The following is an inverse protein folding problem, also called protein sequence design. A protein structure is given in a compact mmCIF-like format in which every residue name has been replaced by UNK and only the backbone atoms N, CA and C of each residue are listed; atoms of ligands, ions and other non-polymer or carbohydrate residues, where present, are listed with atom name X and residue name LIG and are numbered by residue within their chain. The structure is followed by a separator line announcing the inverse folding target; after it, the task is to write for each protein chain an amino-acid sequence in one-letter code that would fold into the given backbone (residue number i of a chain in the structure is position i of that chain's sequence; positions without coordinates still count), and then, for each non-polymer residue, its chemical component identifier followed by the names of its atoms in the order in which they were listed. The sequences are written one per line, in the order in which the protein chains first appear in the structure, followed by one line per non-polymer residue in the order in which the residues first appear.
data_IF_848914835055
#
_entry.id   IF_848914835055
#
_cell.length_a   1.000
_cell.length_b   1.000
_cell.length_c   1.000
_cell.angle_alpha   90.00
_cell.angle_beta   90.00
_cell.angle_gamma   90.00
#
_symmetry.space_group_name_H-M   'P 1'
#
loop_
_entity.id
_entity.type
_entity.pdbx_description
1 polymer ?
#
# COMPACT_ATOMS: atom_id res chain seq x y z
N UNK A 1 -12.04 4.10 -14.55
CA UNK A 1 -10.69 4.62 -14.40
C UNK A 1 -9.83 3.58 -13.87
N UNK A 2 -10.52 2.96 -13.10
CA UNK A 2 -9.23 2.09 -12.12
C UNK A 2 -10.09 0.87 -12.07
N UNK A 3 -9.12 -0.44 -12.06
CA UNK A 3 -9.62 -1.65 -11.68
C UNK A 3 -8.72 -2.19 -10.59
N UNK A 4 -10.07 -2.74 -9.15
CA UNK A 4 -8.79 -3.62 -8.52
C UNK A 4 -9.02 -5.39 -8.88
N UNK A 5 -8.01 -5.74 -8.94
CA UNK A 5 -7.90 -7.61 -9.42
C UNK A 5 -7.80 -8.13 -8.36
N UNK A 6 -8.43 -8.90 -8.04
CA UNK A 6 -8.64 -9.61 -6.87
C UNK A 6 -8.09 -11.39 -7.12
N UNK A 7 -7.40 -12.19 -6.16
CA UNK A 7 -7.08 -13.56 -6.13
C UNK A 7 -7.55 -14.73 -5.81
N UNK A 8 -9.17 -14.13 -5.14
CA UNK A 8 -10.49 -15.19 -4.64
C UNK A 8 -10.41 -16.34 -5.95
N UNK A 9 -10.78 -17.19 -5.45
CA UNK A 9 -10.89 -18.56 -6.36
C UNK A 9 -9.89 -18.90 -7.54
N UNK A 10 -8.47 -18.15 -7.09
CA UNK A 10 -7.50 -18.82 -8.18
C UNK A 10 -7.20 -19.92 -8.18
N UNK A 11 -7.69 -20.92 -7.68
CA UNK A 11 -6.90 -22.02 -7.38
C UNK A 11 -8.15 -23.08 -7.09
N UNK A 12 -9.38 -22.54 -7.69
CA UNK A 12 -10.08 -23.66 -7.64
C UNK A 12 -11.12 -23.58 -9.32
N UNK A 13 -10.06 -23.86 -10.35
CA UNK A 13 -10.65 -24.08 -11.38
C UNK A 13 -10.41 -25.15 -12.03
N UNK A 14 -12.05 -25.53 -12.93
CA UNK A 14 -11.80 -26.65 -13.61
C UNK A 14 -10.72 -26.59 -14.64
N UNK A 15 -9.55 -27.81 -14.43
CA UNK A 15 -8.74 -27.76 -15.25
C UNK A 15 -6.87 -27.74 -14.40
N UNK A 16 -7.35 -27.20 -13.10
CA UNK A 16 -6.65 -26.75 -12.34
C UNK A 16 -5.60 -25.31 -12.22
N UNK A 17 -5.44 -25.13 -11.18
CA UNK A 17 -4.45 -23.72 -11.07
C UNK A 17 -3.79 -22.70 -11.87
N UNK A 18 -4.31 -22.20 -12.82
CA UNK A 18 -3.09 -20.75 -13.48
C UNK A 18 -2.25 -20.15 -12.50
N UNK A 19 -1.22 -19.96 -13.13
CA UNK A 19 -0.04 -19.20 -12.52
C UNK A 19 -0.34 -17.77 -12.59
N UNK A 20 -0.30 -17.29 -11.32
CA UNK A 20 -1.10 -15.69 -11.74
C UNK A 20 0.09 -14.93 -12.11
N UNK A 21 1.15 -14.94 -12.24
CA UNK A 21 2.75 -14.22 -12.20
C UNK A 21 2.61 -14.00 -13.78
N UNK A 22 2.70 -15.17 -14.53
CA UNK A 22 3.09 -15.52 -15.69
C UNK A 22 2.03 -15.67 -16.80
N UNK A 23 0.62 -15.98 -16.11
CA UNK A 23 -0.64 -15.86 -16.80
C UNK A 23 -1.93 -15.21 -16.45
N UNK A 24 -2.07 -14.98 -15.55
CA UNK A 24 -3.83 -14.39 -14.73
C UNK A 24 -3.33 -12.86 -14.92
N UNK A 25 -2.70 -12.46 -14.36
CA UNK A 25 -2.57 -10.63 -14.04
C UNK A 25 -1.75 -10.39 -15.49
N UNK A 26 -1.05 -10.82 -16.19
CA UNK A 26 -0.42 -10.53 -17.35
C UNK A 26 -1.79 -10.58 -18.90
N UNK A 27 -2.93 -11.51 -18.30
CA UNK A 27 -3.74 -11.50 -19.66
C UNK A 27 -4.75 -10.48 -19.09
N UNK A 28 -4.88 -9.72 -18.09
CA UNK A 28 -6.10 -8.55 -17.53
C UNK A 28 -5.23 -7.49 -18.20
N UNK A 29 -3.78 -7.48 -18.02
CA UNK A 29 -3.13 -6.26 -18.42
C UNK A 29 -3.27 -6.37 -20.06
N UNK A 30 -3.18 -6.82 -20.25
CA UNK A 30 -3.01 -7.16 -22.23
C UNK A 30 -4.68 -6.90 -22.34
N UNK A 31 -5.63 -7.47 -21.75
CA UNK A 31 -7.09 -7.08 -21.70
C UNK A 31 -7.40 -5.21 -22.21
N UNK A 32 -7.27 -5.01 -21.13
CA UNK A 32 -7.18 -3.48 -20.59
C UNK A 32 -6.49 -2.72 -21.21
N UNK A 33 -4.94 -2.68 -21.76
CA UNK A 33 -4.18 -2.33 -22.88
C UNK A 33 -5.52 -2.19 -24.19
N UNK A 34 -5.91 -3.68 -24.73
CA UNK A 34 -6.29 -3.71 -25.74
C UNK A 34 -8.01 -2.63 -25.81
N UNK A 35 -8.58 -2.14 -25.17
CA UNK A 35 -9.34 -1.28 -24.89
C UNK A 35 -9.11 -0.17 -25.24
N UNK A 36 -8.19 0.15 -25.35
CA UNK A 36 -7.50 2.04 -25.75
C UNK A 36 -7.51 3.14 -24.63
N UNK A 37 -8.23 2.46 -23.61
CA UNK A 37 -8.44 3.33 -22.28
C UNK A 37 -7.30 3.05 -21.28
N UNK A 38 -7.18 4.52 -20.94
CA UNK A 38 -6.35 3.94 -19.62
C UNK A 38 -7.07 4.17 -18.52
N UNK A 39 -6.44 2.68 -17.81
CA UNK A 39 -7.22 2.01 -16.57
C UNK A 39 -6.25 1.68 -15.56
N UNK A 40 -6.25 2.40 -14.61
CA UNK A 40 -5.51 2.02 -13.24
C UNK A 40 -5.58 0.70 -13.40
N UNK A 41 -4.75 -0.27 -13.16
CA UNK A 41 -4.64 -1.50 -12.62
C UNK A 41 -3.95 -1.56 -11.39
N UNK A 42 -5.09 -1.85 -10.44
CA UNK A 42 -4.27 -2.53 -9.04
C UNK A 42 -4.65 -4.26 -8.86
N UNK A 43 -3.28 -4.54 -8.57
CA UNK A 43 -3.67 -5.98 -8.52
C UNK A 43 -3.75 -6.38 -6.65
N UNK A 44 -4.41 -6.94 -6.73
CA UNK A 44 -4.91 -7.55 -5.22
C UNK A 44 -4.73 -9.33 -4.93
N UNK A 45 -3.78 -9.75 -5.38
CA UNK A 45 -3.08 -10.89 -4.82
C UNK A 45 -2.42 -11.46 -3.43
N UNK A 46 -2.33 -10.48 -2.52
CA UNK A 46 -1.80 -10.61 -1.01
C UNK A 46 -0.40 -10.92 -1.55
N UNK A 47 0.52 -10.10 -2.03
CA UNK A 47 1.96 -10.42 -2.20
C UNK A 47 2.69 -12.14 -2.68
N UNK A 48 1.48 -12.78 -3.40
CA UNK A 48 1.82 -14.17 -3.28
C UNK A 48 2.63 -14.09 -4.86
N UNK A 49 3.80 -15.30 -5.26
CA UNK A 49 4.53 -15.25 -5.76
C UNK A 49 5.57 -13.75 -6.12
N UNK A 50 5.82 -13.50 -4.60
CA UNK A 50 6.65 -12.26 -4.50
C UNK A 50 6.46 -11.23 -5.44
N UNK A 51 5.18 -10.70 -5.19
CA UNK A 51 4.49 -9.89 -6.48
C UNK A 51 4.88 -8.30 -6.76
N UNK A 52 5.87 -7.98 -5.80
CA UNK A 52 6.69 -6.52 -6.36
C UNK A 52 7.94 -7.14 -7.07
N UNK A 53 8.30 -8.09 -7.43
CA UNK A 53 9.76 -8.36 -8.08
C UNK A 53 9.05 -8.28 -9.84
N UNK A 54 7.54 -8.58 -9.98
CA UNK A 54 7.42 -8.87 -11.45
C UNK A 54 5.98 -7.92 -11.77
N UNK A 55 5.33 -7.54 -10.94
CA UNK A 55 4.09 -6.61 -11.35
C UNK A 55 4.37 -5.38 -12.11
N UNK A 56 4.78 -4.81 -11.80
CA UNK A 56 5.42 -3.36 -12.57
C UNK A 56 5.41 -2.93 -13.87
N UNK A 57 6.04 -3.89 -14.76
CA UNK A 57 5.53 -3.76 -15.81
C UNK A 57 4.03 -3.99 -16.50
N UNK A 58 3.61 -4.71 -15.94
CA UNK A 58 1.82 -4.79 -16.39
C UNK A 58 0.48 -4.21 -15.22
N UNK A 59 1.38 -3.80 -14.12
CA UNK A 59 -0.01 -3.28 -13.37
C UNK A 59 0.86 -1.54 -12.72
N UNK A 60 -0.07 -0.86 -12.29
CA UNK A 60 0.26 0.49 -11.40
C UNK A 60 0.13 0.30 -9.40
N UNK A 61 -0.48 -0.42 -9.64
CA UNK A 61 0.12 -1.14 -7.56
C UNK A 61 -0.60 -2.88 -7.43
N UNK A 62 0.61 -3.60 -6.25
CA UNK A 62 -0.02 -4.71 -6.20
C UNK A 62 -0.14 -4.79 -4.41
N UNK A 63 -1.30 -5.25 -4.22
CA UNK A 63 -1.12 -5.66 -2.36
C UNK A 63 -0.46 -6.49 -2.20
N UNK A 64 0.67 -6.24 -1.39
CA UNK A 64 1.98 -7.16 -0.79
C UNK A 64 1.21 -7.94 0.17
N UNK A 65 0.31 -7.70 1.00
CA UNK A 65 -0.05 -8.42 2.09
C UNK A 65 -1.75 -8.96 1.92
N UNK A 66 -1.94 -10.08 2.83
CA UNK A 66 -3.41 -10.00 3.13
C UNK A 66 -3.89 -8.83 3.60
N UNK A 67 -5.19 -9.03 4.14
CA UNK A 67 -6.12 -7.90 4.15
C UNK A 67 -5.62 -7.57 5.48
N UNK A 68 -5.79 -5.77 5.76
CA UNK A 68 -5.20 -4.70 7.03
C UNK A 68 -6.89 -5.17 7.45
N UNK A 69 -7.02 -5.43 8.42
CA UNK A 69 -8.32 -6.21 9.74
C UNK A 69 -7.93 -4.34 10.55
N UNK A 70 -8.73 -4.43 11.12
CA UNK A 70 -9.46 -2.83 11.47
C UNK A 70 -8.65 -3.61 13.22
N UNK A 71 -7.54 -3.05 13.62
CA UNK A 71 -6.49 -2.85 14.80
C UNK A 71 -5.13 -2.60 14.70
N UNK A 72 -4.30 -2.21 15.91
CA UNK A 72 -3.23 -2.14 16.06
C UNK A 72 -2.27 -2.76 15.60
N UNK A 73 -2.31 -4.00 16.11
CA UNK A 73 -0.80 -5.34 15.56
C UNK A 73 -1.57 -5.46 14.03
N UNK A 74 -2.47 -5.26 13.34
CA UNK A 74 -2.43 -5.32 12.15
C UNK A 74 -2.01 -4.61 11.43
N UNK A 75 -1.90 -3.19 11.76
CA UNK A 75 -1.05 -1.65 10.96
C UNK A 75 0.61 -2.67 11.00
N UNK A 76 1.12 -3.01 12.70
CA UNK A 76 2.62 -3.18 13.15
C UNK A 76 2.44 -4.18 11.91
N UNK A 77 1.71 -5.42 11.70
CA UNK A 77 1.92 -6.30 10.99
C UNK A 77 2.43 -6.28 9.54
N UNK A 78 1.90 -5.45 8.70
CA UNK A 78 1.95 -4.72 7.58
C UNK A 78 3.10 -4.09 7.45
N UNK A 79 3.23 -2.79 8.28
CA UNK A 79 4.43 -2.29 8.45
C UNK A 79 5.93 -3.40 8.26
N UNK A 80 5.63 -4.23 9.41
CA UNK A 80 6.85 -4.88 9.24
C UNK A 80 7.26 -5.57 8.14
N UNK A 81 6.10 -6.24 6.91
CA UNK A 81 6.48 -6.77 6.08
C UNK A 81 6.86 -5.86 4.95
N UNK A 82 6.75 -4.74 5.15
CA UNK A 82 7.60 -3.93 4.02
C UNK A 82 8.68 -3.49 3.93
N UNK A 83 9.38 -3.70 5.16
CA UNK A 83 11.15 -3.65 5.68
C UNK A 83 12.10 -3.41 4.44
N UNK A 84 11.75 -5.12 4.02
CA UNK A 84 12.90 -5.27 2.80
C UNK A 84 11.65 -5.76 1.31
N UNK A 85 11.03 -4.62 1.32
CA UNK A 85 10.40 -4.41 0.03
C UNK A 85 10.14 -3.42 -0.51
N UNK A 86 9.98 -2.10 0.27
CA UNK A 86 9.97 -0.70 0.19
C UNK A 86 10.94 -0.43 -1.17
N UNK A 87 11.96 -0.57 -1.50
CA UNK A 87 12.30 -0.01 -3.02
C UNK A 87 12.19 -1.02 -4.12
N UNK A 88 11.08 -2.10 -4.03
CA UNK A 88 10.56 -2.50 -5.33
C UNK A 88 9.30 -1.29 -5.62
N UNK A 89 8.92 -0.44 -5.06
CA UNK A 89 8.01 0.37 -5.05
C UNK A 89 8.34 1.87 -5.55
N UNK A 90 8.27 2.36 -6.80
CA UNK A 90 8.30 3.71 -7.29
C UNK A 90 6.92 4.13 -8.30
N UNK A 91 7.77 5.37 -9.20
CA UNK A 91 6.66 5.85 -10.10
C UNK A 91 6.37 4.83 -11.34
N UNK A 92 5.17 4.49 -11.33
CA UNK A 92 3.91 3.70 -12.18
C UNK A 92 4.11 2.41 -11.38
N UNK A 93 4.43 2.20 -10.66
CA UNK A 93 4.40 0.85 -9.84
C UNK A 93 4.65 1.07 -8.29
N UNK A 94 3.11 0.43 -7.54
CA UNK A 94 3.23 0.66 -6.20
C UNK A 94 3.25 -0.66 -4.99
N UNK A 95 3.71 -0.56 -4.22
CA UNK A 95 3.61 -1.59 -2.88
C UNK A 95 2.31 -0.90 -2.49
N UNK A 96 1.18 -1.58 -2.87
CA UNK A 96 -0.03 -1.17 -1.85
C UNK A 96 -0.32 -2.20 -0.47
N UNK A 97 -0.45 -1.85 0.59
CA UNK A 97 -0.52 -2.09 1.73
C UNK A 97 -2.00 -1.88 2.53
N UNK A 98 -2.74 -2.15 1.50
CA UNK A 98 -4.07 -2.00 1.64
C UNK A 98 -4.43 -0.66 2.40
N UNK A 99 -6.29 -0.53 2.37
CA UNK A 99 -6.70 0.85 2.18
C UNK A 99 -6.67 1.03 3.76
N UNK A 100 -6.86 2.31 4.04
CA UNK A 100 -7.06 3.13 5.39
C UNK A 100 -7.70 2.57 6.43
N UNK A 101 -7.69 2.29 7.53
CA UNK A 101 -8.33 1.69 8.64
C UNK A 101 -8.50 2.90 9.67
N UNK A 102 -7.96 4.46 9.67
CA UNK A 102 -8.70 5.65 9.89
C UNK A 102 -9.88 5.47 10.13
N UNK A 103 -10.41 6.27 11.17
CA UNK A 103 -12.39 6.13 11.29
C UNK A 103 -12.89 4.92 11.33
N UNK A 104 -12.08 4.07 11.45
CA UNK A 104 -12.91 2.84 11.40
C UNK A 104 -13.04 2.05 13.26
N UNK A 105 -12.76 3.10 13.85
CA UNK A 105 -12.93 2.79 15.12
C UNK A 105 -11.83 1.82 16.26
N UNK A 106 -11.26 1.10 14.80
CA UNK A 106 -10.29 -0.23 16.01
C UNK A 106 -8.75 0.79 16.00
N UNK A 107 -8.56 2.13 15.58
CA UNK A 107 -7.64 2.58 15.98
C UNK A 107 -7.44 3.79 17.14
N UNK A 108 -7.03 4.08 18.06
CA UNK A 108 -7.12 5.52 18.59
C UNK A 108 -6.32 6.84 17.67
N UNK A 109 -6.77 8.09 17.94
CA UNK A 109 -6.02 9.16 17.56
C UNK A 109 -4.44 8.86 17.29
N UNK A 110 -3.75 8.57 17.53
CA UNK A 110 -2.38 8.45 17.45
C UNK A 110 -1.91 7.22 16.83
N UNK A 111 -2.66 6.01 17.16
CA UNK A 111 -2.90 5.20 16.06
C UNK A 111 -3.11 5.48 14.51
N UNK A 112 -4.27 5.67 14.54
CA UNK A 112 -4.32 6.51 13.25
C UNK A 112 -3.73 7.41 12.17
N UNK A 113 -3.07 8.15 12.93
CA UNK A 113 -2.41 9.01 12.41
C UNK A 113 -0.93 8.76 12.03
N UNK A 114 -0.64 7.27 12.46
CA UNK A 114 0.60 6.41 12.67
C UNK A 114 0.13 5.59 11.49
N UNK A 115 -0.43 5.14 11.33
CA UNK A 115 -0.90 4.50 10.37
C UNK A 115 -1.12 5.39 8.79
N UNK A 116 -1.75 6.22 8.84
CA UNK A 116 -1.75 7.66 7.96
C UNK A 116 -0.13 7.33 7.05
N UNK A 117 0.59 8.26 8.06
CA UNK A 117 1.81 9.18 7.80
C UNK A 117 2.58 7.78 7.81
N UNK A 118 2.75 6.53 8.04
CA UNK A 118 3.67 5.23 7.20
C UNK A 118 3.11 5.20 5.82
N UNK A 119 2.34 5.03 5.59
CA UNK A 119 1.30 4.45 4.48
C UNK A 119 1.57 5.75 3.33
N UNK A 120 1.79 7.17 3.55
CA UNK A 120 2.19 8.19 3.24
C UNK A 120 3.55 7.88 2.69
N UNK A 121 4.22 7.66 3.92
CA UNK A 121 5.97 7.93 3.59
C UNK A 121 6.68 6.66 2.78
N UNK A 122 5.76 5.65 2.84
CA UNK A 122 6.26 4.17 2.17
C UNK A 122 5.43 4.26 0.57
N UNK A 123 4.34 4.97 0.43
CA UNK A 123 3.90 5.55 -1.32
C UNK A 123 2.82 4.50 -1.16
N UNK A 124 2.75 4.00 -0.48
CA UNK A 124 1.15 3.19 -0.72
C UNK A 124 0.36 3.95 -1.09
N UNK A 125 -0.66 2.99 -2.02
CA UNK A 125 -2.38 4.14 -2.63
C UNK A 125 -2.78 4.49 -1.21
N UNK A 126 -3.16 5.78 -0.86
CA UNK A 126 -4.31 6.08 0.41
C UNK A 126 -5.86 6.31 -0.06
N UNK A 127 -6.03 5.13 0.10
CA UNK A 127 -7.26 4.54 -0.08
C UNK A 127 -8.42 5.08 0.89
N UNK A 128 -9.01 5.32 1.19
CA UNK A 128 -10.29 5.69 2.34
C UNK A 128 -11.53 4.28 2.74
N UNK A 129 -10.82 3.52 3.53
CA UNK A 129 -11.67 2.56 3.94
C UNK A 129 -12.82 2.78 5.39
N UNK A 130 -12.96 3.67 5.80
CA UNK A 130 -14.48 4.03 6.30
C UNK A 130 -15.71 5.10 5.92
N UNK A 131 -16.22 5.08 6.60
CA UNK A 131 -18.11 5.88 6.11
C UNK A 131 -17.94 6.87 6.46
N UNK A 132 -17.41 8.05 5.35
CA UNK A 132 -17.14 9.35 5.11
C UNK A 132 -18.92 10.12 6.15
N UNK A 133 -19.60 9.65 5.75
CA UNK A 133 -20.78 10.55 6.58
C UNK A 133 -20.95 10.71 7.98
N UNK A 134 -19.76 9.82 8.43
CA UNK A 134 -20.00 9.21 9.92
C UNK A 134 -18.82 9.71 10.38
N UNK A 135 -17.70 9.38 9.76
CA UNK A 135 -16.14 10.23 10.47
C UNK A 135 -16.18 10.25 11.31
N UNK A 136 -15.77 10.78 12.70
CA UNK A 136 -15.23 11.59 13.60
C UNK A 136 -14.38 12.35 12.60
N UNK A 137 -14.47 13.66 13.34
CA UNK A 137 -14.19 15.21 12.57
C UNK A 137 -12.35 14.87 12.87
N UNK A 138 -12.15 14.30 14.02
CA UNK A 138 -10.58 14.15 14.36
C UNK A 138 -9.88 13.14 13.34
N UNK A 139 -10.21 12.42 13.12
CA UNK A 139 -10.42 11.16 12.25
C UNK A 139 -10.38 11.61 10.80
N UNK A 140 -11.01 12.48 10.38
CA UNK A 140 -11.10 13.18 9.12
C UNK A 140 -10.09 13.77 8.70
N UNK A 141 -9.41 14.91 9.85
CA UNK A 141 -8.49 15.54 9.35
C UNK A 141 -6.99 14.86 9.60
N UNK A 142 -6.94 14.04 10.28
CA UNK A 142 -5.83 12.94 9.49
C UNK A 142 -5.76 12.63 8.32
N UNK A 143 -6.65 12.32 7.55
CA UNK A 143 -7.22 12.12 6.14
C UNK A 143 -7.12 13.36 5.86
N UNK A 144 -6.99 14.61 6.11
CA UNK A 144 -6.83 15.75 5.06
C UNK A 144 -5.56 16.50 5.29
N UNK A 145 -4.36 16.08 6.07
CA UNK A 145 -2.91 16.67 6.53
C UNK A 145 -2.85 16.50 5.36
N UNK A 146 -2.66 17.94 4.68
CA UNK A 146 -1.84 17.86 3.18
C UNK A 146 0.12 18.15 3.09
N UNK A 147 0.31 18.27 4.28
CA UNK A 147 2.10 18.26 4.41
C UNK A 147 2.35 16.72 4.18
N UNK A 148 1.56 15.37 4.77
CA UNK A 148 1.68 13.92 4.54
C UNK A 148 1.50 13.75 3.45
N UNK A 149 -0.09 14.57 3.06
CA UNK A 149 -0.42 14.03 1.68
C UNK A 149 1.04 14.31 0.60
N UNK A 150 1.61 15.56 0.47
CA UNK A 150 2.45 16.12 -0.07
C UNK A 150 3.82 14.73 0.01
N UNK A 151 4.01 14.52 1.00
CA UNK A 151 5.34 13.22 1.27
C UNK A 151 4.34 12.47 0.25
N UNK A 152 3.30 11.68 0.29
CA UNK A 152 3.24 10.49 -0.79
C UNK A 152 2.96 11.15 -1.99
N UNK A 153 2.45 12.33 -2.54
CA UNK A 153 2.55 12.40 -4.21
C UNK A 153 3.54 12.75 -4.49
N UNK A 154 4.66 13.11 -3.41
CA UNK A 154 6.49 13.89 -3.65
C UNK A 154 6.50 12.77 -5.53
N UNK A 155 6.94 13.61 -6.23
CA UNK A 155 6.95 13.53 -7.70
C UNK A 155 9.08 12.60 -7.33
N UNK A 156 9.14 12.46 -6.62
CA UNK A 156 10.90 11.75 -6.51
C UNK A 156 10.48 10.42 -6.50
N UNK A 157 9.20 9.59 -5.72
CA UNK A 157 8.39 8.84 -5.47
C UNK A 157 9.11 7.75 -4.89
N UNK A 158 10.35 8.15 -3.88
CA UNK A 158 11.34 7.62 -3.36
C UNK A 158 10.39 7.13 -2.28
N UNK A 159 9.91 5.89 -1.88
CA UNK A 159 9.81 4.98 -0.70
C UNK A 159 10.06 5.07 0.11
N UNK A 160 9.89 5.43 1.64
CA UNK A 160 10.37 5.62 2.88
C UNK A 160 11.82 4.79 3.38
N UNK A 161 12.77 4.58 4.03
CA UNK A 161 13.27 3.52 4.39
C UNK A 161 13.27 3.51 5.89
N UNK A 162 13.26 2.13 6.08
CA UNK A 162 14.10 2.46 8.27
C UNK A 162 15.17 2.26 8.14
N UNK A 163 15.51 3.63 8.64
CA UNK A 163 17.38 4.04 9.57
C UNK A 163 17.69 3.30 10.35
N UNK A 164 16.38 3.17 10.98
CA UNK A 164 17.29 2.77 12.23
C UNK A 164 15.66 2.17 13.10
N UNK A 165 15.91 1.03 13.65
CA UNK A 165 14.90 -0.39 14.46
C UNK A 165 15.72 -0.24 15.80
N UNK A 166 14.97 -0.01 17.06
CA UNK A 166 15.65 -0.02 18.05
C UNK A 166 14.35 -0.49 18.95
N UNK A 167 15.55 -1.92 19.62
CA UNK A 167 14.36 -3.16 20.09
C UNK A 167 15.22 -3.63 21.41
N UNK A 168 14.58 -2.64 22.47
CA UNK A 168 15.23 -2.45 24.09
C UNK A 168 14.71 -3.48 25.16
N UNK A 169 13.77 -4.28 24.15
CA UNK A 169 12.56 -5.41 25.59
C UNK A 169 11.72 -4.73 26.20
N UNK A 170 11.57 -2.99 26.32
CA UNK A 170 10.62 -2.23 27.11
C UNK A 170 9.30 -2.03 25.75
N UNK A 171 10.13 -1.15 24.66
CA UNK A 171 9.64 -0.21 23.59
C UNK A 171 10.64 -0.87 22.43
N UNK A 172 9.75 -0.53 21.51
CA UNK A 172 10.22 -0.47 20.49
C UNK A 172 10.37 0.77 19.47
N UNK A 173 11.01 1.18 18.82
CA UNK A 173 11.05 2.37 18.26
C UNK A 173 11.66 2.44 16.76
N UNK A 174 10.76 2.66 15.86
CA UNK A 174 11.66 2.78 14.51
C UNK A 174 12.04 4.62 14.23
N UNK A 175 12.84 4.61 12.91
CA UNK A 175 13.04 5.77 12.54
C UNK A 175 12.55 5.58 10.96
N UNK A 176 12.41 6.15 10.31
CA UNK A 176 12.01 6.26 8.90
C UNK A 176 12.52 7.69 8.20
N UNK A 177 13.12 7.45 7.20
CA UNK A 177 13.57 8.38 6.18
C UNK A 177 12.62 8.30 4.81
N UNK A 178 12.24 9.90 4.05
CA UNK A 178 11.80 9.88 3.03
C UNK A 178 12.63 10.67 2.21
N UNK A 179 13.68 10.15 1.28
CA UNK A 179 14.19 11.46 0.27
C UNK A 179 12.77 12.31 -0.90
N UNK A 180 13.07 13.75 -0.77
CA UNK A 180 11.58 14.06 -1.39
C UNK A 180 12.37 15.25 -2.77
N UNK A 181 11.72 15.16 -3.79
CA UNK A 181 12.34 15.55 -4.56
C UNK A 181 13.52 17.40 -4.69
N UNK A 182 12.84 17.89 -4.23
CA UNK A 182 13.52 19.30 -3.59
C UNK A 182 15.16 18.85 -2.48
N UNK A 183 15.58 17.62 -2.72
CA UNK A 183 16.70 16.94 -1.96
C UNK A 183 16.44 17.06 -0.16
N UNK A 184 15.30 18.10 0.12
CA UNK A 184 15.15 17.62 1.44
C UNK A 184 14.84 15.99 1.89
N UNK A 185 14.93 15.84 3.55
CA UNK A 185 15.11 14.44 3.88
C UNK A 185 13.31 14.68 4.65
N UNK A 186 12.15 13.59 4.66
CA UNK A 186 10.97 13.94 5.55
C UNK A 186 11.72 12.44 6.72
N UNK A 187 11.51 12.73 8.16
CA UNK A 187 11.94 12.01 9.24
C UNK A 187 10.61 11.66 9.88
#
# INVERSE_FOLDING_TARGET
DYLKYDNCNAFHVPGGTVDGKTVRYPTMSKALKKTGRNIFYAMCNWGFEDTWLWASPIANSWRTTTDLFNGWDQVIRVLDLQVNITSFGGPGGWNDMDMLQVGNGGLNFEEAKSQFSLWAALKSPLIIGCDLNTVAKDQLQIMMETDIIAINQDRLGAPARRAVAFRDGQRDHDVWTVAVENGNVAV
#
